data_IF_615571111864
#
_entry.id   IF_615571111864
#
_cell.length_a   1.000
_cell.length_b   1.000
_cell.length_c   1.000
_cell.angle_alpha   90.00
_cell.angle_beta   90.00
_cell.angle_gamma   90.00
#
_symmetry.space_group_name_H-M   'P 1'
#
loop_
_entity.id
_entity.type
_entity.pdbx_description
1 polymer ?
#
# COMPACT_ATOMS: atom_id res chain seq x y z
N UNK A 1 -16.97 8.76 -3.99
CA UNK A 1 -15.14 9.03 -3.59
C UNK A 1 -14.81 8.78 -1.99
N UNK A 2 -14.05 8.07 -1.98
CA UNK A 2 -13.94 7.78 -0.51
C UNK A 2 -13.45 8.81 0.08
N UNK A 3 -13.55 8.98 1.37
CA UNK A 3 -13.59 10.65 1.75
C UNK A 3 -12.21 10.25 2.74
N UNK A 4 -11.91 9.20 3.03
CA UNK A 4 -10.31 8.71 4.28
C UNK A 4 -9.37 8.61 3.30
N UNK A 5 -9.40 9.12 1.91
CA UNK A 5 -7.82 9.45 1.29
C UNK A 5 -7.25 10.55 0.91
N UNK A 6 -8.24 11.61 0.99
CA UNK A 6 -7.86 12.94 1.16
C UNK A 6 -8.16 13.30 2.16
N UNK A 7 -7.22 14.68 2.81
CA UNK A 7 -7.39 15.48 4.30
C UNK A 7 -7.55 16.99 3.03
N UNK A 8 -8.43 17.87 3.84
CA UNK A 8 -8.52 19.51 4.02
C UNK A 8 -7.65 19.77 4.71
N UNK A 9 -6.49 20.34 3.86
CA UNK A 9 -4.93 21.02 4.28
C UNK A 9 -5.31 22.74 4.43
N UNK A 10 -6.22 23.28 3.83
CA UNK A 10 -6.40 24.77 3.88
C UNK A 10 -7.19 25.21 3.06
N UNK A 11 -7.26 26.65 2.40
CA UNK A 11 -8.02 27.35 1.11
C UNK A 11 -7.61 28.47 0.49
N UNK A 12 -7.51 28.27 -0.85
CA UNK A 12 -6.70 29.13 -2.30
C UNK A 12 -7.81 30.13 -1.98
N UNK A 13 -7.64 31.67 -1.91
CA UNK A 13 -7.91 32.57 -2.31
C UNK A 13 -7.95 32.24 -3.85
N UNK A 14 -8.94 32.13 -4.51
CA UNK A 14 -9.23 32.52 -5.95
C UNK A 14 -10.12 33.88 -6.26
N UNK A 15 -10.01 34.18 -7.32
CA UNK A 15 -10.54 35.90 -7.99
C UNK A 15 -11.77 36.03 -7.76
N UNK A 16 -12.77 35.27 -7.29
CA UNK A 16 -14.05 34.64 -6.87
C UNK A 16 -14.23 34.34 -5.43
N UNK A 17 -13.76 33.20 -4.80
CA UNK A 17 -14.19 32.78 -3.94
C UNK A 17 -12.51 31.91 -3.02
N UNK A 18 -12.84 31.15 -2.26
CA UNK A 18 -11.80 30.60 -1.16
C UNK A 18 -12.25 29.10 -2.04
N UNK A 19 -11.14 28.29 -2.52
CA UNK A 19 -11.24 27.16 -2.71
C UNK A 19 -10.10 26.18 -1.52
N UNK A 20 -11.25 24.94 -1.64
CA UNK A 20 -10.27 23.64 -0.55
C UNK A 20 -9.14 23.48 -1.19
N UNK A 21 -8.20 23.51 -0.50
CA UNK A 21 -6.86 21.78 -0.83
C UNK A 21 -6.82 21.26 -0.23
N UNK A 22 -6.95 19.74 -0.68
CA UNK A 22 -6.62 18.43 -0.59
C UNK A 22 -5.00 17.81 -0.59
N UNK A 23 -4.62 17.19 0.38
CA UNK A 23 -3.77 16.16 0.20
C UNK A 23 -4.16 15.04 0.31
N UNK A 24 -3.49 13.91 0.14
CA UNK A 24 -3.54 12.58 0.26
C UNK A 24 -3.37 12.34 1.88
N UNK A 25 -3.98 11.79 2.21
CA UNK A 25 -3.54 11.25 3.46
C UNK A 25 -2.78 10.10 4.17
N UNK A 26 -2.61 9.52 2.99
CA UNK A 26 -1.39 8.34 2.51
C UNK A 26 -0.14 8.31 1.39
N UNK A 27 0.45 7.63 1.83
CA UNK A 27 2.30 7.96 0.49
C UNK A 27 1.34 6.98 -0.66
N UNK A 28 1.71 7.15 -1.98
CA UNK A 28 1.49 6.69 -3.04
C UNK A 28 1.36 5.06 -2.99
N UNK A 29 2.94 4.47 -2.23
CA UNK A 29 2.88 3.14 -2.54
C UNK A 29 1.87 2.63 -1.65
N UNK A 30 1.63 3.07 -0.24
CA UNK A 30 0.33 2.67 0.88
C UNK A 30 -1.10 2.65 0.15
N UNK A 31 -1.17 3.42 -0.45
CA UNK A 31 -2.36 3.90 -0.96
C UNK A 31 -2.73 2.12 -2.11
N UNK A 32 -1.53 2.16 -2.85
CA UNK A 32 -1.24 0.97 -4.15
C UNK A 32 -0.90 0.17 -3.57
N UNK A 33 -0.46 -0.63 -2.30
CA UNK A 33 -0.95 -1.86 -1.54
C UNK A 33 -2.08 -1.84 -0.91
N UNK A 34 -2.76 -0.97 -0.17
CA UNK A 34 -4.30 -1.07 -0.08
C UNK A 34 -5.27 -1.07 -1.05
N UNK A 35 -5.20 -0.73 -2.12
CA UNK A 35 -5.76 -1.05 -3.24
C UNK A 35 -5.43 -2.89 -3.76
N UNK A 36 -4.36 -3.55 -3.63
CA UNK A 36 -4.38 -4.96 -3.50
C UNK A 36 -4.74 -5.67 -2.76
N UNK A 37 -4.87 -5.06 -1.66
CA UNK A 37 -4.89 -5.85 0.15
C UNK A 37 -6.52 -6.27 0.67
N UNK A 38 -6.84 -4.61 0.55
CA UNK A 38 -8.51 -4.17 0.73
C UNK A 38 -9.13 -5.14 -0.39
N UNK A 39 -10.40 -5.96 0.47
CA UNK A 39 -11.37 -6.80 -0.05
C UNK A 39 -11.90 -7.02 -1.46
N UNK A 40 -11.33 -6.19 -2.18
CA UNK A 40 -11.72 -6.16 -3.77
C UNK A 40 -10.71 -7.36 -4.40
N UNK A 41 -9.80 -7.95 -4.20
CA UNK A 41 -8.89 -8.47 -4.55
C UNK A 41 -8.93 -10.03 -4.56
N UNK A 42 -9.09 -10.78 -4.96
CA UNK A 42 -9.26 -12.40 -5.01
C UNK A 42 -7.29 -13.04 -4.42
N UNK A 43 -8.14 -13.96 -3.29
CA UNK A 43 -6.43 -14.30 -2.63
C UNK A 43 -5.69 -14.70 -4.35
N UNK A 44 -6.26 -15.40 -4.95
CA UNK A 44 -5.44 -16.10 -6.38
C UNK A 44 -4.93 -15.15 -7.33
N UNK A 45 -5.54 -13.68 -7.17
CA UNK A 45 -5.33 -12.72 -8.13
C UNK A 45 -4.07 -12.00 -6.91
N UNK A 46 -4.27 -11.71 -5.99
CA UNK A 46 -3.11 -11.83 -4.80
C UNK A 46 -1.67 -12.87 -4.71
N UNK A 47 -2.00 -14.06 -4.75
CA UNK A 47 -1.13 -14.68 -5.41
C UNK A 47 -0.04 -14.74 -6.56
N UNK A 48 -1.06 -13.99 -7.49
CA UNK A 48 -0.35 -13.53 -8.87
C UNK A 48 0.78 -12.66 -9.00
N UNK A 49 -0.14 -11.68 -8.24
CA UNK A 49 0.45 -10.22 -8.13
C UNK A 49 2.05 -10.10 -7.36
N UNK A 50 1.88 -11.19 -6.23
CA UNK A 50 3.60 -11.33 -5.34
C UNK A 50 4.25 -12.32 -6.73
N UNK A 51 3.85 -13.23 -7.33
CA UNK A 51 4.84 -14.12 -8.25
C UNK A 51 5.24 -13.07 -9.56
N UNK A 52 4.52 -11.81 -9.58
CA UNK A 52 5.16 -11.17 -10.61
C UNK A 52 5.77 -9.79 -10.16
N UNK A 53 5.87 -9.57 -8.94
CA UNK A 53 6.74 -9.09 -8.01
C UNK A 53 8.20 -9.20 -8.10
N UNK A 54 8.24 -10.72 -7.50
CA UNK A 54 9.33 -11.56 -7.65
C UNK A 54 10.00 -11.76 -8.81
N UNK A 55 9.22 -12.35 -9.68
CA UNK A 55 9.88 -12.46 -10.91
C UNK A 55 10.77 -11.05 -11.76
N UNK A 56 9.91 -10.28 -11.17
CA UNK A 56 10.86 -8.84 -11.86
C UNK A 56 12.05 -8.25 -11.23
N UNK A 57 11.88 -8.57 -10.14
CA UNK A 57 13.17 -8.45 -9.30
C UNK A 57 14.44 -9.24 -9.64
N UNK A 58 15.24 -8.48 -10.01
CA UNK A 58 16.49 -8.80 -10.49
C UNK A 58 17.90 -8.59 -9.63
N UNK A 59 17.53 -8.09 -8.72
CA UNK A 59 18.66 -8.09 -7.28
C UNK A 59 18.76 -8.54 -6.48
N UNK A 60 19.82 -9.54 -6.35
CA UNK A 60 20.19 -10.38 -5.11
C UNK A 60 19.86 -9.97 -4.14
N UNK A 61 20.59 -8.56 -3.70
CA UNK A 61 20.19 -8.04 -2.74
C UNK A 61 18.80 -7.75 -1.90
N UNK A 62 17.91 -7.24 -2.96
CA UNK A 62 16.73 -7.64 -3.06
C UNK A 62 15.83 -8.40 -2.56
N UNK A 63 16.24 -9.61 -3.16
CA UNK A 63 15.68 -11.20 -2.57
C UNK A 63 16.08 -11.44 -1.67
N UNK A 64 17.25 -11.55 -0.98
CA UNK A 64 17.43 -12.06 0.25
C UNK A 64 17.02 -10.91 1.51
N UNK A 65 16.55 -9.66 1.42
CA UNK A 65 15.65 -8.76 2.05
C UNK A 65 14.04 -9.57 2.18
N UNK A 66 13.64 -9.53 0.91
CA UNK A 66 12.33 -10.20 1.02
C UNK A 66 12.21 -11.47 1.78
N UNK A 67 13.50 -12.11 1.14
CA UNK A 67 13.34 -13.79 1.83
C UNK A 67 13.28 -13.49 3.36
N UNK A 68 14.25 -12.67 4.13
CA UNK A 68 14.15 -12.12 5.65
C UNK A 68 12.76 -11.71 6.15
N UNK A 69 12.03 -10.82 5.34
CA UNK A 69 11.07 -10.20 6.07
C UNK A 69 9.84 -11.65 5.92
N UNK A 70 10.13 -12.34 4.87
CA UNK A 70 8.31 -13.38 4.72
C UNK A 70 8.88 -14.45 6.12
N UNK A 71 10.39 -14.45 6.19
CA UNK A 71 10.79 -15.78 7.53
C UNK A 71 10.44 -14.64 8.58
N UNK A 72 10.78 -13.76 9.28
CA UNK A 72 9.88 -12.82 10.39
C UNK A 72 8.54 -12.53 10.21
N UNK A 73 7.68 -12.69 9.10
CA UNK A 73 6.13 -12.49 9.49
C UNK A 73 6.11 -13.88 9.47
N UNK A 74 6.05 -14.87 9.15
CA UNK A 74 5.55 -16.38 9.43
C UNK A 74 5.86 -16.62 10.85
N UNK A 75 6.99 -16.49 11.57
CA UNK A 75 7.27 -16.70 12.80
C UNK A 75 6.54 -15.79 13.87
N UNK A 76 6.40 -14.40 13.42
CA UNK A 76 4.94 -13.33 13.90
C UNK A 76 3.41 -14.59 13.72
N UNK A 77 3.26 -14.71 12.95
CA UNK A 77 2.05 -15.45 13.08
C UNK A 77 1.85 -16.51 13.78
N UNK A 78 3.15 -17.52 13.71
CA UNK A 78 2.66 -18.45 14.78
C UNK A 78 2.64 -18.68 16.35
N UNK A 79 3.52 -17.51 16.37
CA UNK A 79 3.58 -16.78 17.57
C UNK A 79 1.94 -16.42 18.38
N UNK A 80 1.52 -15.64 17.07
CA UNK A 80 -0.10 -15.13 17.66
C UNK A 80 -0.96 -15.79 17.20
N UNK A 81 -0.61 -17.35 16.70
CA UNK A 81 -1.69 -18.52 16.45
C UNK A 81 -1.41 -19.07 17.65
N UNK A 82 -0.34 -19.39 18.88
CA UNK A 82 -0.24 -19.69 19.98
C UNK A 82 -0.98 -19.21 21.42
#
# INVERSE_FOLDING_TARGET
>A
MNKDVIKVEGFKKTTKNYARTFIPVKNREEFLVGQIIDKKTTLAARKRIYSYLIEKESNLEMIEFIQKLLEERKEEIKVKQK
#
